data_IF_586339169020
#
_entry.id   IF_586339169020
#
_cell.length_a   1.000
_cell.length_b   1.000
_cell.length_c   1.000
_cell.angle_alpha   90.00
_cell.angle_beta   90.00
_cell.angle_gamma   90.00
#
_symmetry.space_group_name_H-M   'P 1'
#
loop_
_entity.id
_entity.type
_entity.pdbx_description
1 polymer ?
#
# COMPACT_ATOMS: atom_id res chain seq x y z
N UNK A 1 -33.35 5.22 5.06
CA UNK A 1 -32.18 5.06 3.53
C UNK A 1 -31.19 5.70 4.44
N UNK A 2 -29.95 5.33 4.31
CA UNK A 2 -28.51 6.49 4.48
C UNK A 2 -28.64 6.71 2.83
N UNK A 3 -27.59 7.71 3.12
CA UNK A 3 -27.65 8.93 1.87
C UNK A 3 -26.20 8.66 0.60
N UNK A 4 -26.77 9.12 -0.30
CA UNK A 4 -25.21 8.58 -1.27
C UNK A 4 -24.43 10.27 -1.15
N UNK A 5 -22.94 9.83 -1.28
CA UNK A 5 -21.98 10.36 -0.57
C UNK A 5 -21.27 10.22 -1.97
N UNK A 6 -20.82 11.08 -2.77
CA UNK A 6 -20.26 11.42 -4.53
C UNK A 6 -18.70 11.85 -4.46
N UNK A 7 -17.83 11.07 -4.47
CA UNK A 7 -16.35 11.18 -4.87
C UNK A 7 -15.43 10.88 -6.36
N UNK A 8 -14.98 11.96 -6.52
CA UNK A 8 -14.36 12.32 -7.78
C UNK A 8 -13.14 13.34 -7.69
N UNK A 9 -11.86 12.59 -8.06
CA UNK A 9 -10.99 13.15 -8.03
C UNK A 9 -10.57 14.61 -9.07
N UNK A 10 -11.18 14.29 -10.17
CA UNK A 10 -11.27 15.26 -10.66
C UNK A 10 -11.89 16.60 -10.64
N UNK A 11 -12.72 16.29 -9.35
CA UNK A 11 -13.48 17.72 -9.28
C UNK A 11 -12.41 18.73 -8.47
N UNK A 12 -12.86 20.36 -9.60
CA UNK A 12 -11.82 21.24 -9.11
C UNK A 12 -12.36 22.15 -7.95
N UNK A 13 -13.94 22.24 -7.54
CA UNK A 13 -14.47 22.93 -6.51
C UNK A 13 -14.11 22.68 -5.48
N UNK A 14 -14.77 22.98 -4.10
CA UNK A 14 -15.35 22.70 -2.56
C UNK A 14 -16.00 21.40 -2.31
N UNK A 15 -15.09 20.44 -2.29
CA UNK A 15 -16.26 19.18 -2.35
C UNK A 15 -17.19 19.54 -0.86
N UNK A 16 -18.48 18.97 -1.32
CA UNK A 16 -19.36 18.95 0.30
C UNK A 16 -20.06 17.25 0.19
N UNK A 17 -20.09 16.37 -1.07
CA UNK A 17 -20.31 14.83 -1.07
C UNK A 17 -21.34 14.75 -1.78
N UNK A 18 -22.26 15.95 -2.11
CA UNK A 18 -23.21 15.21 -2.98
C UNK A 18 -22.57 15.74 -4.56
N UNK A 19 -23.90 15.43 -5.58
CA UNK A 19 -23.87 14.59 -6.92
C UNK A 19 -23.18 15.76 -7.39
N UNK A 20 -23.48 17.44 -7.22
CA UNK A 20 -23.02 18.29 -7.92
C UNK A 20 -21.99 18.96 -7.48
N UNK A 21 -21.47 18.76 -6.00
CA UNK A 21 -20.74 19.37 -5.68
C UNK A 21 -19.16 17.52 -4.49
N UNK A 22 -19.27 16.82 -5.57
CA UNK A 22 -18.45 15.53 -4.82
C UNK A 22 -17.01 15.61 -3.86
N UNK A 23 -16.94 14.95 -3.14
CA UNK A 23 -15.67 14.86 -2.50
C UNK A 23 -14.32 14.86 -3.30
N UNK A 24 -13.49 15.28 -3.26
CA UNK A 24 -11.76 14.55 -3.87
C UNK A 24 -11.37 14.01 -3.66
N UNK A 25 -11.52 13.03 -2.42
CA UNK A 25 -10.80 12.17 -1.73
C UNK A 25 -11.68 11.22 -1.29
N UNK A 26 -11.74 9.79 -0.98
CA UNK A 26 -12.65 8.63 -0.74
C UNK A 26 -12.27 9.26 0.70
N UNK A 27 -11.44 9.61 1.52
CA UNK A 27 -10.96 9.38 2.87
C UNK A 27 -12.05 10.63 3.34
N UNK A 28 -12.38 11.73 2.85
CA UNK A 28 -13.03 12.64 3.19
C UNK A 28 -14.52 12.55 3.28
N UNK A 29 -14.86 11.33 2.08
CA UNK A 29 -16.30 10.56 2.22
C UNK A 29 -16.26 9.36 3.86
N UNK A 30 -15.52 9.03 3.84
CA UNK A 30 -14.94 8.00 4.53
C UNK A 30 -15.23 8.91 6.12
N UNK A 31 -14.70 10.06 6.38
CA UNK A 31 -14.61 10.53 7.77
C UNK A 31 -16.47 10.98 7.81
N UNK A 32 -17.21 11.03 6.87
CA UNK A 32 -18.71 11.42 7.32
C UNK A 32 -19.57 10.68 7.32
N UNK A 33 -19.28 9.42 6.18
CA UNK A 33 -20.07 8.08 6.16
C UNK A 33 -20.47 7.64 7.17
N UNK A 34 -22.03 7.12 7.65
CA UNK A 34 -22.73 6.54 8.61
C UNK A 34 -23.29 5.03 8.11
N UNK A 35 -23.45 4.25 9.11
CA UNK A 35 -24.54 2.82 8.97
C UNK A 35 -25.91 2.94 8.15
N UNK A 36 -25.74 2.69 6.69
CA UNK A 36 -26.51 3.05 6.16
C UNK A 36 -26.16 3.64 4.63
N UNK A 37 -25.52 3.99 4.78
CA UNK A 37 -24.52 5.38 3.66
C UNK A 37 -23.82 4.66 2.70
N UNK A 38 -24.23 5.37 1.34
CA UNK A 38 -23.18 4.37 0.06
C UNK A 38 -21.94 6.09 -0.22
N UNK A 39 -21.14 5.67 -0.27
CA UNK A 39 -20.11 6.34 -1.10
C UNK A 39 -19.78 5.81 -2.39
N UNK A 40 -20.26 6.92 -3.39
CA UNK A 40 -20.35 6.39 -4.94
C UNK A 40 -19.20 7.06 -5.35
N UNK A 41 -17.93 6.03 -6.16
CA UNK A 41 -16.34 7.01 -6.30
C UNK A 41 -16.69 6.64 -7.50
N UNK A 42 -16.38 8.49 -8.43
CA UNK A 42 -15.99 8.04 -10.12
C UNK A 42 -14.43 7.32 -10.15
N UNK A 43 -14.75 7.09 -11.53
CA UNK A 43 -13.13 6.83 -12.29
C UNK A 43 -12.44 7.61 -12.17
N UNK A 44 -10.75 7.22 -11.61
CA UNK A 44 -9.84 7.98 -11.31
C UNK A 44 -8.73 7.55 -10.15
N UNK A 45 -7.64 8.30 -10.36
CA UNK A 45 -6.86 7.32 -9.33
C UNK A 45 -6.89 8.28 -8.10
N UNK A 46 -6.75 7.54 -6.51
CA UNK A 46 -6.85 7.81 -5.88
C UNK A 46 -6.03 7.48 -5.09
N UNK A 47 -4.56 8.56 -4.44
CA UNK A 47 -3.42 8.54 -4.38
C UNK A 47 -3.49 8.86 -2.53
N UNK A 48 -4.00 7.78 -1.65
CA UNK A 48 -4.10 7.67 -0.42
C UNK A 48 -4.32 6.24 0.47
N UNK A 49 -4.65 6.59 1.63
CA UNK A 49 -4.99 5.35 2.39
C UNK A 49 -6.50 6.09 3.02
N UNK A 50 -7.36 4.92 2.79
CA UNK A 50 -8.37 5.48 2.97
C UNK A 50 -9.15 4.71 4.53
N UNK A 51 -9.20 4.85 5.77
CA UNK A 51 -9.30 4.98 7.16
C UNK A 51 -11.04 5.24 7.33
N UNK A 52 -11.95 3.98 7.07
CA UNK A 52 -13.15 4.29 7.48
C UNK A 52 -13.28 4.77 8.87
N UNK A 53 -13.75 5.52 9.66
CA UNK A 53 -14.07 6.12 10.69
C UNK A 53 -15.39 4.91 11.74
N UNK A 54 -16.48 5.10 10.56
CA UNK A 54 -17.69 4.58 11.71
C UNK A 54 -17.92 3.47 10.97
N UNK A 55 -18.29 2.50 12.15
CA UNK A 55 -19.06 0.90 11.83
C UNK A 55 -20.69 1.04 11.12
N UNK A 56 -20.77 0.26 10.05
CA UNK A 56 -22.24 0.00 9.57
C UNK A 56 -22.80 -1.06 10.97
N UNK A 57 -24.00 -1.70 10.58
CA UNK A 57 -25.07 -2.28 10.89
C UNK A 57 -24.69 -3.77 10.10
N UNK A 58 -25.55 -4.80 10.18
CA UNK A 58 -26.22 -6.03 9.79
C UNK A 58 -26.77 -5.16 8.55
N UNK A 59 -27.76 -4.76 9.09
CA UNK A 59 -29.00 -4.15 8.08
C UNK A 59 -28.76 -2.94 7.52
N UNK A 60 -27.92 -2.30 7.76
CA UNK A 60 -27.35 -0.70 7.17
C UNK A 60 -25.53 -0.81 7.38
N UNK A 61 -25.05 -1.55 6.15
CA UNK A 61 -23.69 -1.42 5.89
C UNK A 61 -23.80 -0.08 5.78
N UNK A 62 -22.06 0.56 5.53
CA UNK A 62 -21.48 1.08 5.12
C UNK A 62 -20.77 1.23 3.94
N UNK A 63 -21.25 1.39 2.78
CA UNK A 63 -20.95 1.08 1.36
C UNK A 63 -20.10 2.29 0.66
N UNK A 64 -18.61 1.53 0.22
CA UNK A 64 -17.95 2.07 -0.99
C UNK A 64 -17.64 1.23 -2.49
N UNK A 65 -18.08 1.99 -3.00
CA UNK A 65 -18.49 1.67 -4.64
C UNK A 65 -17.61 2.27 -5.56
N UNK A 66 -16.91 1.93 -6.44
CA UNK A 66 -16.76 2.45 -8.17
C UNK A 66 -17.87 2.09 -8.83
N UNK A 67 -18.24 3.66 -9.03
CA UNK A 67 -19.21 3.74 -9.86
C UNK A 67 -19.29 2.92 -11.00
N UNK A 68 -18.13 2.83 -11.82
CA UNK A 68 -17.23 1.72 -12.81
C UNK A 68 -16.73 0.93 -12.41
N UNK A 69 -16.79 -0.13 -12.64
CA UNK A 69 -16.24 -1.51 -12.30
C UNK A 69 -14.41 -1.48 -12.43
N UNK A 70 -13.56 -1.46 -11.98
CA UNK A 70 -11.95 -1.34 -11.92
C UNK A 70 -11.75 0.05 -12.23
N UNK A 71 -12.92 1.42 -12.54
CA UNK A 71 -12.64 2.88 -12.79
C UNK A 71 -11.97 3.64 -11.55
N UNK A 72 -12.65 3.28 -10.24
CA UNK A 72 -11.50 4.04 -9.19
C UNK A 72 -10.15 3.23 -8.86
N UNK A 73 -9.56 4.03 -8.95
CA UNK A 73 -8.14 3.01 -8.63
C UNK A 73 -7.44 3.53 -7.24
N UNK A 74 -7.29 2.66 -5.92
CA UNK A 74 -6.68 3.22 -4.93
C UNK A 74 -4.92 2.62 -4.88
N UNK A 75 -4.22 3.54 -4.42
CA UNK A 75 -3.26 3.18 -4.64
C UNK A 75 -2.49 3.94 -3.58
N UNK A 76 -1.66 2.97 -2.92
CA UNK A 76 -0.47 3.66 -1.57
C UNK A 76 0.60 4.13 -2.09
N UNK A 77 0.63 4.41 -3.83
CA UNK A 77 2.12 4.75 -4.28
C UNK A 77 1.89 6.47 -4.80
N UNK A 78 3.17 6.61 -4.77
CA UNK A 78 3.08 8.61 -5.57
C UNK A 78 4.10 8.36 -7.08
N UNK A 79 3.51 8.83 -8.14
CA UNK A 79 4.18 9.12 -8.83
C UNK A 79 6.00 9.71 -9.01
N UNK A 80 7.10 9.36 -9.40
CA UNK A 80 8.12 10.60 -9.13
C UNK A 80 8.38 10.44 -10.63
N UNK A 81 8.92 11.89 -10.53
CA UNK A 81 9.72 12.64 -11.25
C UNK A 81 11.29 13.49 -10.85
N UNK A 82 11.85 14.20 -12.00
CA UNK A 82 13.04 14.37 -11.77
C UNK A 82 14.17 13.24 -11.14
N UNK A 83 14.13 12.41 -12.07
CA UNK A 83 15.46 11.62 -11.84
C UNK A 83 16.43 12.31 -12.34
N UNK A 84 17.97 11.73 -11.79
CA UNK A 84 19.34 11.91 -12.71
C UNK A 84 20.00 10.83 -12.90
N UNK A 85 20.18 11.10 -14.34
CA UNK A 85 21.49 10.14 -14.63
C UNK A 85 22.21 9.70 -13.84
N UNK A 86 22.35 8.66 -13.06
CA UNK A 86 23.44 8.55 -12.28
C UNK A 86 24.90 7.48 -12.91
N UNK A 87 24.61 6.65 -13.57
CA UNK A 87 25.54 5.81 -14.38
C UNK A 87 24.66 4.93 -15.20
N UNK A 88 25.34 4.79 -16.07
CA UNK A 88 25.21 3.98 -17.76
C UNK A 88 23.18 3.72 -17.47
N UNK A 89 22.91 2.71 -17.26
CA UNK A 89 21.02 2.66 -16.87
C UNK A 89 20.94 3.07 -15.50
N UNK A 90 21.20 3.26 -14.88
CA UNK A 90 21.08 3.53 -13.37
C UNK A 90 20.62 5.01 -13.29
N UNK A 91 19.74 5.76 -12.70
CA UNK A 91 19.20 6.74 -12.57
C UNK A 91 19.18 6.87 -11.11
N UNK A 92 19.39 8.08 -10.33
CA UNK A 92 18.78 8.26 -9.21
C UNK A 92 18.07 9.58 -8.60
N UNK A 93 16.93 9.38 -7.57
CA UNK A 93 15.95 10.63 -6.92
C UNK A 93 16.49 10.93 -5.49
N UNK A 94 16.04 11.67 -5.12
CA UNK A 94 16.06 12.14 -3.86
C UNK A 94 14.51 12.27 -3.32
N UNK A 95 14.20 12.12 -2.29
CA UNK A 95 12.41 11.90 -2.04
C UNK A 95 12.87 12.57 -0.39
N UNK A 96 12.19 13.63 -0.23
CA UNK A 96 11.86 14.38 1.25
C UNK A 96 11.05 13.43 2.21
N UNK A 97 11.61 13.29 3.27
CA UNK A 97 11.38 12.46 4.08
C UNK A 97 10.10 12.58 4.76
N UNK A 98 9.44 13.71 4.39
CA UNK A 98 8.32 14.15 4.68
C UNK A 98 6.99 13.50 4.26
N UNK A 99 7.04 12.97 2.97
CA UNK A 99 5.86 12.53 2.63
C UNK A 99 5.40 10.72 3.09
N UNK A 100 6.31 10.67 3.65
CA UNK A 100 6.81 8.94 4.64
C UNK A 100 5.68 9.32 5.72
N UNK A 101 5.51 10.29 6.16
CA UNK A 101 5.12 10.76 7.77
C UNK A 101 5.83 9.98 8.61
N UNK A 102 5.41 9.19 9.52
CA UNK A 102 5.39 8.51 10.48
C UNK A 102 5.80 7.22 10.07
N UNK A 103 5.93 6.58 8.45
CA UNK A 103 5.71 5.14 8.05
C UNK A 103 6.93 5.55 6.89
N UNK A 104 8.29 5.30 7.51
CA UNK A 104 8.98 5.00 5.21
C UNK A 104 9.28 3.60 5.12
N UNK A 105 8.37 3.13 4.04
CA UNK A 105 9.06 1.90 3.33
C UNK A 105 10.60 1.65 3.30
N UNK A 106 11.11 2.97 2.78
CA UNK A 106 12.56 2.37 2.36
C UNK A 106 13.20 2.55 3.20
N UNK A 107 13.25 2.52 4.74
CA UNK A 107 13.65 2.18 6.20
C UNK A 107 12.75 1.16 6.93
N UNK A 108 11.99 0.83 6.44
CA UNK A 108 11.10 -0.38 7.09
C UNK A 108 11.97 -1.88 6.43
N UNK A 109 12.13 -3.06 7.46
CA UNK A 109 12.37 -4.00 7.18
C UNK A 109 11.20 -4.98 6.92
N UNK A 110 11.27 -5.39 5.83
CA UNK A 110 10.23 -7.05 6.27
C UNK A 110 11.24 -8.19 7.41
N UNK A 111 10.64 -8.12 8.04
CA UNK A 111 10.89 -9.09 9.43
C UNK A 111 9.83 -9.25 10.31
N UNK A 112 10.45 -10.22 11.00
CA UNK A 112 9.56 -10.78 12.47
C UNK A 112 9.74 -12.61 11.97
N UNK A 113 8.53 -13.01 12.90
CA UNK A 113 8.35 -13.90 12.93
C UNK A 113 8.41 -15.10 12.14
N UNK A 114 9.11 -16.25 11.69
CA UNK A 114 9.33 -17.00 10.95
C UNK A 114 9.37 -16.42 9.31
N UNK A 115 10.15 -15.39 9.60
CA UNK A 115 11.26 -15.08 8.42
C UNK A 115 13.04 -15.33 8.14
N UNK A 116 12.68 -16.23 7.39
CA UNK A 116 14.34 -16.95 7.98
C UNK A 116 14.71 -16.45 6.41
N UNK A 117 14.63 -15.51 5.75
CA UNK A 117 15.40 -14.70 4.63
C UNK A 117 16.72 -14.57 4.71
N UNK A 118 17.62 -14.69 3.38
CA UNK A 118 19.14 -14.75 3.97
C UNK A 118 19.41 -13.52 3.75
N UNK A 119 18.45 -12.82 2.99
CA UNK A 119 18.54 -11.31 2.57
C UNK A 119 17.87 -10.01 3.35
N UNK A 120 18.34 -9.13 3.66
CA UNK A 120 17.46 -8.01 4.18
C UNK A 120 16.55 -7.02 2.97
N UNK A 121 15.70 -6.92 3.25
CA UNK A 121 14.62 -6.32 2.12
C UNK A 121 13.65 -5.39 2.83
N UNK A 122 13.01 -4.30 2.18
CA UNK A 122 12.29 -3.06 3.05
C UNK A 122 11.11 -3.28 2.22
N UNK A 123 9.83 -2.71 2.91
CA UNK A 123 8.78 -3.05 2.48
C UNK A 123 8.57 -1.78 1.43
N UNK A 124 9.70 -0.94 0.74
CA UNK A 124 10.00 -0.29 -0.32
C UNK A 124 9.40 -0.80 -1.64
N UNK A 125 8.98 -0.62 -2.84
CA UNK A 125 8.87 -0.92 -3.75
C UNK A 125 9.32 0.28 -5.35
N UNK A 126 9.72 0.01 -6.02
CA UNK A 126 9.75 0.74 -7.38
C UNK A 126 8.96 0.39 -8.13
N UNK A 127 8.06 1.25 -9.45
CA UNK A 127 7.68 0.33 -10.17
C UNK A 127 7.67 1.92 -11.46
N UNK A 128 7.81 0.48 -12.63
CA UNK A 128 7.91 0.78 -13.84
C UNK A 128 6.78 0.68 -14.59
N UNK A 129 6.09 1.45 -15.35
CA UNK A 129 4.63 1.35 -16.10
C UNK A 129 4.28 -0.10 -15.22
N UNK A 130 3.72 -0.36 -13.63
CA UNK A 130 2.98 -0.77 -13.18
C UNK A 130 3.60 -2.25 -12.79
N UNK A 131 5.01 -2.11 -13.49
CA UNK A 131 6.03 -3.65 -13.21
C UNK A 131 6.68 -3.30 -12.11
N UNK A 132 6.54 -4.00 -10.54
CA UNK A 132 7.47 -3.96 -9.43
C UNK A 132 8.53 -4.24 -10.17
N UNK A 133 10.09 -3.17 -9.91
CA UNK A 133 11.19 -3.89 -9.72
C UNK A 133 11.68 -4.48 -8.55
N UNK A 134 12.48 -5.34 -8.98
CA UNK A 134 13.19 -6.11 -7.95
C UNK A 134 14.37 -5.41 -6.92
N UNK A 135 14.50 -5.40 -5.83
CA UNK A 135 15.19 -4.72 -4.66
C UNK A 135 16.75 -5.45 -4.63
N UNK A 136 17.58 -4.68 -4.32
CA UNK A 136 18.74 -4.97 -4.41
C UNK A 136 19.92 -4.77 -2.99
N UNK A 137 20.59 -5.68 -2.65
CA UNK A 137 21.69 -5.40 -1.07
C UNK A 137 22.45 -4.00 -1.55
N UNK A 138 23.20 -4.10 -2.51
CA UNK A 138 23.62 -3.28 -2.70
C UNK A 138 23.97 -2.32 -3.91
N UNK A 139 24.50 -1.12 -4.04
CA UNK A 139 24.26 -0.12 -5.23
C UNK A 139 24.82 -0.53 -6.23
N UNK A 140 25.90 -1.84 -5.86
CA UNK A 140 27.09 -2.27 -7.53
C UNK A 140 25.85 -3.32 -8.03
N UNK A 141 25.19 -4.51 -7.16
CA UNK A 141 23.90 -4.80 -8.34
C UNK A 141 22.92 -4.05 -8.88
N UNK A 142 22.54 -3.01 -7.98
CA UNK A 142 21.75 -2.58 -8.91
C UNK A 142 22.82 -2.19 -10.48
N UNK A 143 23.79 -1.31 -10.24
CA UNK A 143 24.66 -1.08 -11.03
C UNK A 143 24.35 -2.52 -12.39
N UNK A 144 24.79 -3.16 -11.79
CA UNK A 144 25.06 -4.54 -12.35
C UNK A 144 23.50 -4.90 -13.61
N UNK A 145 22.56 -5.04 -12.35
CA UNK A 145 21.30 -4.92 -12.87
C UNK A 145 20.93 -6.86 -13.73
N UNK A 146 22.24 -7.59 -13.24
CA UNK A 146 21.66 -8.91 -13.59
C UNK A 146 20.12 -9.28 -13.23
N UNK A 147 19.83 -10.71 -13.99
CA UNK A 147 18.68 -11.28 -14.02
C UNK A 147 18.52 -12.24 -12.57
N UNK A 148 17.95 -11.87 -11.66
CA UNK A 148 17.64 -12.82 -10.56
C UNK A 148 17.66 -14.53 -11.46
N UNK A 149 18.31 -15.09 -10.81
CA UNK A 149 18.24 -17.03 -10.96
C UNK A 149 16.93 -17.19 -11.05
N UNK A 150 16.34 -17.11 -9.92
CA UNK A 150 15.75 -17.69 -9.32
C UNK A 150 14.13 -16.98 -9.66
N UNK A 151 14.00 -15.60 -10.48
CA UNK A 151 12.93 -15.30 -10.68
C UNK A 151 12.34 -16.39 -11.64
N UNK A 152 11.18 -16.38 -11.99
CA UNK A 152 10.38 -16.54 -13.18
C UNK A 152 10.28 -16.02 -14.39
N UNK A 153 10.18 -14.48 -14.31
CA UNK A 153 10.60 -13.91 -15.37
C UNK A 153 11.82 -13.19 -15.33
N UNK A 154 12.60 -13.92 -15.67
CA UNK A 154 14.44 -13.63 -15.67
C UNK A 154 14.58 -12.38 -16.21
N UNK A 155 13.92 -11.74 -16.97
CA UNK A 155 14.34 -10.58 -17.92
C UNK A 155 13.43 -9.57 -16.99
N UNK A 156 12.31 -9.62 -16.68
CA UNK A 156 11.82 -8.32 -15.85
C UNK A 156 12.57 -8.76 -14.58
N UNK A 157 13.56 -9.48 -13.86
CA UNK A 157 14.16 -9.44 -12.90
C UNK A 157 15.27 -8.38 -13.01
N UNK A 158 15.78 -8.14 -13.78
CA UNK A 158 16.94 -7.44 -14.12
C UNK A 158 16.86 -5.59 -14.06
N UNK A 159 15.49 -5.74 -13.99
CA UNK A 159 15.27 -3.98 -13.49
C UNK A 159 14.95 -3.94 -11.87
N UNK A 160 16.04 -3.97 -11.33
CA UNK A 160 16.40 -3.30 -10.66
C UNK A 160 16.32 -1.97 -9.45
N UNK A 161 16.51 -1.96 -8.13
CA UNK A 161 16.85 -0.66 -7.21
C UNK A 161 17.52 -1.05 -5.87
N UNK A 162 17.76 -0.03 -5.65
CA UNK A 162 18.50 0.46 -4.51
C UNK A 162 18.22 1.56 -3.38
N UNK A 163 18.54 1.59 -2.09
CA UNK A 163 17.92 2.63 -1.62
C UNK A 163 18.88 3.19 -0.73
N UNK A 164 19.28 4.18 0.16
CA UNK A 164 19.69 4.77 0.86
C UNK A 164 19.22 5.66 1.78
N UNK A 165 19.85 5.94 2.85
CA UNK A 165 19.21 7.60 3.66
C UNK A 165 20.23 8.56 3.41
N UNK A 166 20.41 10.04 2.90
CA UNK A 166 21.04 11.13 3.39
C UNK A 166 20.27 12.33 4.10
N UNK A 167 20.31 12.14 5.18
CA UNK A 167 19.91 13.09 6.13
C UNK A 167 18.16 12.80 6.13
N UNK A 168 17.22 14.11 5.80
CA UNK A 168 16.22 14.38 5.76
C UNK A 168 15.47 13.75 4.18
N UNK A 169 16.30 12.68 4.13
CA UNK A 169 15.70 12.43 2.06
C UNK A 169 16.13 10.48 2.06
N UNK A 170 15.34 9.85 1.39
CA UNK A 170 15.41 9.16 1.07
C UNK A 170 16.11 8.76 -0.37
N UNK A 171 17.40 8.55 -0.31
CA UNK A 171 18.20 8.67 -1.93
C UNK A 171 17.62 7.00 -2.77
N UNK A 172 16.91 6.90 -3.95
CA UNK A 172 16.43 5.73 -4.85
C UNK A 172 17.13 5.70 -5.88
N UNK A 173 17.77 4.64 -6.13
CA UNK A 173 18.61 4.34 -7.03
C UNK A 173 18.10 3.46 -7.83
N UNK A 174 17.66 3.49 -9.35
CA UNK A 174 17.15 2.21 -9.76
C UNK A 174 17.72 1.97 -11.39
N UNK A 175 17.91 0.50 -11.88
CA UNK A 175 18.07 0.31 -13.40
C UNK A 175 16.94 0.59 -14.07
N UNK A 176 16.94 0.79 -14.87
CA UNK A 176 16.18 1.26 -15.93
C UNK A 176 15.91 0.06 -17.42
N UNK A 177 17.31 -0.26 -17.40
CA UNK A 177 17.67 -0.93 -18.55
C UNK A 177 17.21 -0.23 -20.04
N UNK A 178 18.27 1.03 -20.49
CA UNK A 178 18.05 1.81 -21.46
C UNK A 178 16.94 2.74 -20.89
N UNK A 179 16.00 2.76 -20.43
CA UNK A 179 14.68 3.41 -20.44
C UNK A 179 14.80 4.82 -19.53
N UNK A 180 14.06 6.19 -20.22
CA UNK A 180 14.10 7.26 -19.46
C UNK A 180 13.43 7.14 -18.39
N UNK A 181 13.32 7.40 -16.95
CA UNK A 181 12.52 7.38 -15.96
C UNK A 181 11.59 8.43 -16.19
N UNK A 182 11.88 9.63 -16.82
CA UNK A 182 11.35 10.85 -16.83
C UNK A 182 10.26 11.42 -17.78
N UNK A 183 10.29 10.23 -19.11
CA UNK A 183 9.20 10.06 -19.80
C UNK A 183 8.28 8.57 -19.42
N UNK A 184 8.68 7.85 -18.78
CA UNK A 184 8.19 6.68 -18.19
C UNK A 184 6.79 6.89 -17.06
N UNK A 185 5.87 5.94 -16.94
CA UNK A 185 5.58 5.56 -15.47
C UNK A 185 6.08 5.35 -14.64
N UNK A 186 7.03 5.96 -13.67
CA UNK A 186 7.62 5.91 -12.68
C UNK A 186 7.05 5.87 -11.12
N UNK A 187 6.81 4.85 -10.50
CA UNK A 187 6.23 5.21 -9.02
C UNK A 187 6.66 4.62 -8.09
N UNK A 188 6.64 4.99 -6.51
CA UNK A 188 7.28 4.10 -5.42
C UNK A 188 6.69 4.23 -4.17
N UNK A 189 6.59 3.21 -3.66
CA UNK A 189 5.21 2.93 -2.50
C UNK A 189 5.74 4.10 -1.37
N UNK A 190 4.71 4.31 -0.78
CA UNK A 190 4.47 5.59 0.07
C UNK A 190 3.84 5.00 1.50
N UNK A 191 2.99 4.62 1.26
CA UNK A 191 2.02 3.96 2.11
C UNK A 191 1.55 2.87 2.12
N UNK A 192 1.56 2.75 4.13
CA UNK A 192 1.49 0.88 4.04
C UNK A 192 0.13 0.58 3.85
N UNK A 193 -1.04 1.05 3.78
CA UNK A 193 -1.99 0.41 3.28
C UNK A 193 -2.64 1.23 2.77
N UNK A 194 -3.89 0.97 1.62
CA UNK A 194 -4.60 1.58 0.74
C UNK A 194 -5.99 1.56 1.13
N UNK A 195 -6.63 0.70 1.71
CA UNK A 195 -8.02 0.46 2.62
C UNK A 195 -8.25 0.12 3.82
N UNK A 196 -7.77 0.47 5.15
CA UNK A 196 -7.83 -0.43 6.13
C UNK A 196 -7.78 0.70 7.69
N UNK A 197 -9.00 0.54 8.15
CA UNK A 197 -9.64 0.83 9.15
C UNK A 197 -7.99 0.98 10.50
N UNK A 198 -7.73 2.37 10.99
CA UNK A 198 -6.98 1.92 12.24
C UNK A 198 -7.39 1.49 13.53
N UNK A 199 -8.90 1.37 13.32
CA UNK A 199 -9.72 1.03 14.48
C UNK A 199 -10.01 -0.43 14.91
N UNK A 200 -10.07 -1.56 15.55
CA UNK A 200 -10.86 -2.44 15.64
C UNK A 200 -12.28 -2.35 15.83
N UNK A 201 -13.17 -3.05 15.31
CA UNK A 201 -14.53 -3.06 15.17
C UNK A 201 -15.37 -2.12 14.68
N UNK A 202 -14.93 -1.48 13.25
CA UNK A 202 -15.13 -1.03 12.23
C UNK A 202 -16.20 -2.13 11.79
N UNK A 203 -17.30 -2.63 11.95
CA UNK A 203 -18.03 -3.54 11.19
C UNK A 203 -18.49 -3.17 10.11
N UNK A 204 -19.05 -4.10 9.61
CA UNK A 204 -19.95 -4.41 8.42
C UNK A 204 -19.69 -2.89 7.40
N UNK A 205 -18.33 -2.81 7.00
CA UNK A 205 -18.39 -2.79 5.30
C UNK A 205 -18.63 -3.12 4.34
N UNK A 206 -19.13 -2.26 3.03
CA UNK A 206 -18.46 -3.26 2.07
C UNK A 206 -17.70 -2.56 0.80
N UNK A 207 -17.12 -3.11 0.48
CA UNK A 207 -15.95 -2.49 -0.46
C UNK A 207 -16.04 -3.18 -1.79
N UNK A 208 -16.46 -2.60 -2.81
CA UNK A 208 -16.90 -2.70 -3.66
C UNK A 208 -16.32 -2.25 -5.26
N UNK A 209 -15.70 -2.98 -6.33
CA UNK A 209 -15.57 -2.82 -7.16
C UNK A 209 -14.48 -1.91 -7.89
N UNK A 210 -13.49 -2.20 -7.13
CA UNK A 210 -12.23 -0.90 -6.57
C UNK A 210 -10.79 -1.66 -7.20
N UNK A 211 -10.59 -0.87 -7.98
CA UNK A 211 -8.88 -1.31 -8.09
C UNK A 211 -8.11 -0.94 -7.19
N UNK A 212 -7.64 -2.08 -6.23
CA UNK A 212 -6.82 -1.47 -4.96
C UNK A 212 -5.13 -2.04 -5.06
N UNK A 213 -3.84 -0.93 -4.97
CA UNK A 213 -2.66 -1.75 -5.76
C UNK A 213 -1.47 -0.49 -4.64
N UNK A 214 -0.27 -1.44 -4.79
CA UNK A 214 0.56 -0.47 -4.54
C UNK A 214 1.08 0.58 -3.34
N UNK A 215 0.96 -0.58 -2.04
CA UNK A 215 1.15 -0.65 -0.77
C UNK A 215 2.26 -1.02 -0.10
N UNK A 216 2.79 -0.62 0.78
CA UNK A 216 3.75 -1.14 1.36
C UNK A 216 3.55 -1.76 2.67
N UNK A 217 2.68 -3.20 2.90
CA UNK A 217 2.21 -3.96 4.11
C UNK A 217 3.41 -4.55 5.04
N UNK A 218 3.48 -4.62 6.53
CA UNK A 218 4.04 -5.49 6.86
C UNK A 218 4.39 -7.17 6.51
N UNK A 219 5.26 -8.10 6.78
CA UNK A 219 5.38 -9.28 7.30
C UNK A 219 4.17 -9.57 8.17
N UNK A 220 3.09 -10.40 8.09
CA UNK A 220 2.18 -10.46 9.02
C UNK A 220 1.99 -11.83 9.30
N UNK A 221 2.69 -12.33 9.99
CA UNK A 221 3.09 -14.19 10.70
C UNK A 221 1.92 -13.95 11.99
N UNK A 222 1.19 -15.46 12.59
CA UNK A 222 -0.50 -14.90 12.81
C UNK A 222 0.34 -14.52 14.43
N UNK A 223 1.36 -14.41 14.95
CA UNK A 223 1.97 -13.77 16.02
C UNK A 223 2.38 -12.57 16.29
N UNK A 224 2.13 -11.77 15.08
CA UNK A 224 1.99 -10.33 14.47
C UNK A 224 0.58 -9.26 14.39
N UNK A 225 0.41 -8.21 14.32
CA UNK A 225 0.15 -7.33 13.64
C UNK A 225 -0.03 -8.06 12.09
N UNK A 226 -1.70 -8.07 11.67
CA UNK A 226 -1.80 -8.58 10.47
C UNK A 226 -1.75 -7.77 9.45
N UNK A 227 -1.74 -6.76 8.95
CA UNK A 227 -2.13 -5.54 7.82
C UNK A 227 -1.85 -5.99 6.54
N UNK A 228 -2.54 -5.74 5.54
CA UNK A 228 -2.58 -5.27 3.83
C UNK A 228 -3.06 -4.60 3.29
N UNK A 229 -2.38 -4.16 1.99
CA UNK A 229 -3.91 -3.39 1.16
C UNK A 229 -5.08 -2.82 2.15
N UNK A 230 -5.88 -4.07 2.00
CA UNK A 230 -7.36 -4.02 2.49
C UNK A 230 -7.57 -5.09 3.27
N UNK A 231 -7.95 -4.76 4.68
CA UNK A 231 -8.57 -5.48 5.67
C UNK A 231 -9.25 -4.50 6.31
N UNK A 232 -10.38 -5.59 7.23
CA UNK A 232 -11.51 -4.88 8.19
C UNK A 232 -10.66 -4.74 9.12
N UNK A 233 -9.26 -4.97 9.79
CA UNK A 233 -8.84 -4.63 11.02
C UNK A 233 -9.27 -5.33 12.23
N UNK A 234 -9.28 -6.79 12.58
CA UNK A 234 -10.30 -7.73 13.49
C UNK A 234 -11.87 -6.81 13.64
N UNK A 235 -12.33 -6.78 12.52
CA UNK A 235 -13.64 -6.41 12.16
C UNK A 235 -14.99 -7.40 11.81
N UNK A 236 -16.09 -7.28 12.11
CA UNK A 236 -17.19 -8.32 11.83
C UNK A 236 -17.60 -7.90 10.17
N UNK A 237 -18.20 -8.88 9.60
CA UNK A 237 -19.28 -9.07 8.35
C UNK A 237 -18.77 -7.63 6.90
N UNK A 238 -17.57 -7.94 7.00
CA UNK A 238 -17.18 -7.25 5.78
C UNK A 238 -17.59 -7.72 4.80
N UNK A 239 -17.44 -7.24 3.89
CA UNK A 239 -17.58 -7.48 2.60
C UNK A 239 -16.92 -6.95 1.04
N UNK A 240 -15.91 -7.81 0.95
CA UNK A 240 -14.58 -6.93 -0.41
C UNK A 240 -15.16 -7.85 -1.59
N UNK A 241 -16.02 -7.29 -2.66
CA UNK A 241 -16.18 -7.72 -3.88
C UNK A 241 -16.18 -6.94 -4.76
N UNK A 242 -15.76 -8.08 -6.17
CA UNK A 242 -15.42 -7.48 -7.37
C UNK A 242 -14.48 -6.57 -7.50
N UNK A 243 -13.33 -6.29 -6.42
CA UNK A 243 -12.01 -5.89 -6.61
C UNK A 243 -10.79 -6.39 -6.77
N UNK A 244 -10.05 -6.05 -7.73
CA UNK A 244 -9.09 -5.97 -8.01
C UNK A 244 -8.05 -5.80 -6.97
N UNK A 245 -7.11 -6.60 -6.31
CA UNK A 245 -6.16 -6.17 -5.23
C UNK A 245 -4.53 -6.86 -5.92
N UNK A 246 -3.58 -5.97 -6.12
CA UNK A 246 -2.53 -6.42 -6.51
C UNK A 246 -1.25 -5.64 -6.08
N UNK A 247 0.11 -5.83 -6.53
CA UNK A 247 1.40 -4.67 -6.06
C UNK A 247 1.24 -4.72 -4.63
N UNK A 248 1.01 -5.72 -3.78
CA UNK A 248 1.33 -5.45 -2.15
C UNK A 248 2.56 -6.09 -1.88
N UNK A 249 3.30 -5.66 -1.27
CA UNK A 249 4.49 -5.90 -0.55
C UNK A 249 4.48 -7.35 -0.01
N UNK A 250 3.54 -7.51 0.89
CA UNK A 250 3.20 -8.65 1.66
C UNK A 250 1.80 -8.94 1.43
N UNK A 251 1.56 -8.55 1.84
CA UNK A 251 -0.29 -9.51 2.48
C UNK A 251 -1.13 -8.36 1.43
N UNK A 252 -2.03 -8.97 0.56
CA UNK A 252 -3.05 -8.09 -0.11
C UNK A 252 -3.99 -7.93 0.64
N UNK A 253 -5.07 -8.96 0.84
CA UNK A 253 -6.61 -8.96 1.45
C UNK A 253 -5.91 -9.55 2.85
N UNK A 254 -5.99 -8.76 3.92
CA UNK A 254 -5.74 -9.31 5.40
C UNK A 254 -6.89 -9.16 5.98
N UNK A 255 -7.38 -10.54 6.46
CA UNK A 255 -8.39 -11.03 7.86
C UNK A 255 -7.77 -11.62 8.54
N UNK A 256 -6.53 -10.80 9.29
CA UNK A 256 -5.88 -11.08 9.93
C UNK A 256 -6.51 -10.56 11.66
N UNK A 257 -5.43 -10.78 12.77
CA UNK A 257 -5.62 -10.17 13.74
C UNK A 257 -4.83 -8.61 14.32
N UNK A 258 -5.48 -8.18 14.60
CA UNK A 258 -4.92 -6.82 15.78
C UNK A 258 -3.55 -6.99 16.13
N UNK A 259 -2.91 -5.99 16.22
CA UNK A 259 -1.92 -5.91 17.16
C UNK A 259 -1.91 -5.93 18.84
N UNK A 260 -1.77 -7.21 19.03
CA UNK A 260 -1.34 -7.59 20.39
C UNK A 260 0.09 -6.93 21.55
N UNK A 261 0.09 -6.10 21.65
CA UNK A 261 1.27 -5.20 22.39
C UNK A 261 1.96 -6.24 23.30
N UNK A 262 1.93 -7.26 23.83
CA UNK A 262 2.45 -8.37 24.33
C UNK A 262 3.12 -9.39 23.89
N UNK A 263 2.21 -9.23 22.50
CA UNK A 263 2.76 -10.73 21.99
C UNK A 263 3.62 -10.27 20.47
N UNK A 264 3.17 -9.35 20.05
CA UNK A 264 3.45 -8.70 19.08
C UNK A 264 5.01 -9.12 18.56
N UNK A 265 5.03 -10.22 17.59
CA UNK A 265 6.78 -10.31 17.09
C UNK A 265 7.49 -10.90 18.48
N UNK A 266 6.87 -11.92 19.48
CA UNK A 266 7.28 -11.93 20.21
C UNK A 266 9.04 -12.83 20.40
N UNK A 267 9.03 -13.21 19.60
CA UNK A 267 10.10 -14.74 19.33
C UNK A 267 11.60 -13.67 18.63
N UNK A 268 10.59 -13.04 17.43
CA UNK A 268 11.50 -12.06 17.10
C UNK A 268 12.23 -11.02 17.84
N UNK A 269 11.57 -10.68 19.03
CA UNK A 269 12.10 -9.15 19.61
C UNK A 269 12.74 -9.30 20.39
N UNK A 270 12.44 -10.83 21.47
CA UNK A 270 12.48 -11.43 22.65
C UNK A 270 13.57 -12.27 22.94
N UNK A 271 13.59 -13.15 21.90
CA UNK A 271 14.44 -15.10 21.63
C UNK A 271 13.85 -15.54 23.22
N UNK A 272 12.52 -15.45 23.87
CA UNK A 272 12.69 -16.08 24.81
C UNK A 272 11.93 -17.85 24.72
N UNK A 273 10.73 -17.62 23.68
CA UNK A 273 10.07 -18.87 23.72
C UNK A 273 9.91 -18.66 22.15
N UNK A 274 9.62 -19.63 21.17
CA UNK A 274 9.40 -19.88 20.19
C UNK A 274 8.47 -19.58 19.66
N UNK A 275 8.18 -18.84 18.26
CA UNK A 275 6.88 -18.32 18.00
C UNK A 275 6.11 -19.48 18.08
N UNK A 276 6.18 -20.46 17.47
CA UNK A 276 4.83 -21.59 18.01
C UNK A 276 4.16 -22.09 19.22
N UNK A 277 4.91 -21.38 20.49
CA UNK A 277 4.51 -20.93 21.38
C UNK A 277 3.42 -19.75 21.64
N UNK A 278 3.97 -18.48 21.09
CA UNK A 278 3.11 -17.42 21.06
C UNK A 278 2.03 -17.48 20.27
N UNK A 279 2.07 -18.42 19.33
CA UNK A 279 0.65 -18.71 18.27
C UNK A 279 -0.99 -18.54 18.73
N UNK A 280 -0.64 -18.75 19.91
CA UNK A 280 -2.23 -19.04 20.82
C UNK A 280 -2.79 -17.77 21.02
#
# INVERSE_FOLDING_TARGET
>A
MGRAIYVNAGFEGEGKGTKEAPFKRIQQAADVAKAGDTVLVSPGIYREWVNPLNAGKESERVIYKSIEPLGAVITGAEEVKNWTLYKDDVWCVKVDNEIFGDYNPYTTFVCGDWYFAPTVRHTGAVFLNDRMMYETVTLDECIKGEADPFSWQRSESEYKWYTEQDGDKTVIYANFKGKDPNKENVEINVRRNCFMPDKNGVNYITVSGFKIDKGAPTWAPPAAYQDGLIGPHWSKGWIIEDCEVSNSRCCGISLGKYRDEENDMYFYTKHVKSPTQMER
#
